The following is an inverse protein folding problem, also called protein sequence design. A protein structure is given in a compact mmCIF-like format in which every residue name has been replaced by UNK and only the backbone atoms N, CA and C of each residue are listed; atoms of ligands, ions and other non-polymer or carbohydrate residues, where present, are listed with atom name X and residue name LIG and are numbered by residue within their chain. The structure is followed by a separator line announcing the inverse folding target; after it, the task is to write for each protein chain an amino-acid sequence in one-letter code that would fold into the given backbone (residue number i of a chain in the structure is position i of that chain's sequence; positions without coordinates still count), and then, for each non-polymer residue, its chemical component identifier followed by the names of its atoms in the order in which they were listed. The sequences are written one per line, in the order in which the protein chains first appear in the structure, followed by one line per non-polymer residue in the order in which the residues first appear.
data_IF_634253389555
#
_entry.id   IF_634253389555
#
_cell.length_a   1.000
_cell.length_b   1.000
_cell.length_c   1.000
_cell.angle_alpha   90.00
_cell.angle_beta   90.00
_cell.angle_gamma   90.00
#
_symmetry.space_group_name_H-M   'P 1'
#
loop_
_entity.id
_entity.type
_entity.pdbx_description
1 polymer ?
#
# COMPACT_ATOMS: atom_id res chain seq x y z
N UNK A 1 2.11 18.09 -21.98
CA UNK A 1 1.78 16.88 -21.19
C UNK A 1 0.65 17.17 -20.18
N UNK A 2 -0.40 16.18 -20.16
CA UNK A 2 -1.46 15.51 -20.07
C UNK A 2 -1.76 16.07 -18.32
N UNK A 3 -2.14 16.99 -18.09
CA UNK A 3 -3.05 16.52 -16.53
C UNK A 3 -3.28 15.60 -16.01
N UNK A 4 -2.81 14.41 -15.27
CA UNK A 4 -3.63 13.34 -15.25
C UNK A 4 -4.96 13.88 -14.80
N UNK A 5 -5.49 12.41 -14.69
CA UNK A 5 -6.78 12.75 -14.03
C UNK A 5 -7.28 11.58 -12.88
N UNK A 6 -7.34 11.25 -12.21
CA UNK A 6 -8.00 10.66 -10.66
C UNK A 6 -9.38 10.12 -10.91
N UNK A 7 -9.68 9.05 -11.02
CA UNK A 7 -10.86 8.23 -10.61
C UNK A 7 -11.27 7.41 -9.35
N UNK A 8 -12.01 7.41 -8.87
CA UNK A 8 -13.25 7.00 -7.69
C UNK A 8 -13.42 5.95 -8.53
N UNK A 9 -13.31 4.23 -7.94
CA UNK A 9 -13.53 2.99 -8.45
C UNK A 9 -14.03 2.64 -7.64
N UNK A 10 -15.63 1.66 -7.56
CA UNK A 10 -15.67 0.53 -6.85
C UNK A 10 -16.09 -0.57 -7.66
N UNK A 11 -15.30 -1.71 -7.82
CA UNK A 11 -15.40 -2.57 -8.83
C UNK A 11 -16.41 -3.64 -8.68
N UNK A 12 -16.91 -3.47 -7.75
CA UNK A 12 -17.84 -4.61 -6.81
C UNK A 12 -18.89 -3.96 -7.33
N UNK A 13 -19.59 -2.44 -7.15
CA UNK A 13 -21.14 -2.08 -7.87
C UNK A 13 -20.57 -1.83 -9.19
N UNK A 14 -19.56 -1.59 -10.16
CA UNK A 14 -19.03 -1.03 -11.14
C UNK A 14 -19.54 0.29 -11.17
N UNK A 15 -19.05 1.30 -10.43
CA UNK A 15 -19.28 2.67 -10.01
C UNK A 15 -17.95 3.57 -10.14
N UNK A 16 -17.64 4.37 -11.07
CA UNK A 16 -16.90 5.03 -11.14
C UNK A 16 -16.99 6.43 -11.28
N UNK A 17 -16.28 6.88 -11.07
CA UNK A 17 -16.52 8.68 -10.67
C UNK A 17 -15.22 9.33 -10.90
N UNK A 18 -14.93 10.75 -11.22
CA UNK A 18 -13.78 11.48 -11.23
C UNK A 18 -13.24 12.38 -10.25
N UNK A 19 -11.99 12.35 -9.95
CA UNK A 19 -11.89 13.25 -8.87
C UNK A 19 -11.57 14.75 -9.75
N UNK A 20 -11.87 15.60 -8.85
CA UNK A 20 -11.87 17.08 -9.20
C UNK A 20 -10.22 17.48 -9.76
N UNK A 21 -9.75 18.46 -10.47
CA UNK A 21 -8.84 18.87 -11.33
C UNK A 21 -7.85 19.18 -10.42
N UNK A 22 -8.46 19.46 -8.91
CA UNK A 22 -7.48 20.27 -8.15
C UNK A 22 -6.20 19.38 -7.25
N UNK A 23 -6.98 18.17 -7.03
CA UNK A 23 -6.42 17.04 -6.72
C UNK A 23 -5.30 16.47 -7.89
N UNK A 24 -4.73 17.13 -8.75
CA UNK A 24 -3.84 16.85 -9.93
C UNK A 24 -3.45 17.88 -10.31
N UNK A 25 -3.13 19.25 -8.67
CA UNK A 25 -1.34 19.90 -9.35
C UNK A 25 -0.65 18.95 -9.49
N UNK A 26 0.36 19.43 -10.13
CA UNK A 26 1.49 19.08 -10.03
C UNK A 26 2.39 19.05 -8.53
N UNK A 27 1.79 18.95 -7.48
CA UNK A 27 2.22 19.70 -6.25
C UNK A 27 1.40 18.60 -5.65
N UNK A 28 0.42 17.72 -5.07
CA UNK A 28 0.45 16.64 -4.63
C UNK A 28 0.37 15.27 -5.11
N UNK A 29 0.38 14.52 -4.31
CA UNK A 29 0.18 12.87 -5.00
C UNK A 29 -0.66 12.36 -4.16
N UNK A 30 -1.60 11.48 -4.83
CA UNK A 30 -2.53 10.69 -3.56
C UNK A 30 -1.81 9.53 -2.54
N UNK A 31 -2.11 9.09 -1.67
CA UNK A 31 -1.26 8.17 -0.39
C UNK A 31 -2.38 7.72 -0.24
N UNK A 32 -3.60 7.75 0.43
CA UNK A 32 -4.75 6.87 0.67
C UNK A 32 -5.99 7.28 1.02
N UNK A 33 -7.14 6.63 0.83
CA UNK A 33 -8.60 7.04 0.77
C UNK A 33 -8.92 6.14 2.35
N UNK A 34 -9.53 7.16 2.91
CA UNK A 34 -9.66 6.23 4.38
C UNK A 34 -10.94 6.79 4.39
N UNK A 35 -11.82 6.35 5.46
CA UNK A 35 -13.73 6.68 5.97
C UNK A 35 -12.84 7.20 7.50
N UNK A 36 -13.70 8.80 7.33
CA UNK A 36 -13.19 9.85 8.58
C UNK A 36 -14.14 9.13 9.67
N UNK A 37 -14.54 8.64 10.87
CA UNK A 37 -15.35 8.17 11.34
C UNK A 37 -16.30 8.81 12.31
N UNK A 38 -16.03 10.51 12.32
CA UNK A 38 -16.70 10.93 13.18
C UNK A 38 -17.45 11.93 12.61
N UNK A 39 -17.24 11.87 11.28
CA UNK A 39 -18.35 12.85 9.81
C UNK A 39 -18.49 11.83 8.84
N UNK A 40 -18.64 10.86 9.40
CA UNK A 40 -18.92 9.66 8.17
C UNK A 40 -18.34 9.81 6.71
N UNK A 41 -17.70 10.93 6.20
CA UNK A 41 -17.23 11.29 4.48
C UNK A 41 -15.84 10.22 4.50
N UNK A 42 -15.34 10.67 3.09
CA UNK A 42 -14.69 9.89 2.60
C UNK A 42 -13.83 10.88 2.46
N UNK A 43 -11.82 10.49 2.71
CA UNK A 43 -11.33 11.28 2.69
C UNK A 43 -9.93 10.81 1.94
N UNK A 44 -9.15 11.90 1.25
CA UNK A 44 -8.19 11.22 0.75
C UNK A 44 -7.12 11.91 1.36
N UNK A 45 -5.90 11.70 1.65
CA UNK A 45 -4.22 12.20 2.12
C UNK A 45 -3.87 12.51 0.92
N UNK A 46 -3.38 13.00 0.78
CA UNK A 46 -2.27 14.18 -0.49
C UNK A 46 -1.43 14.39 0.02
N UNK A 47 -0.03 13.46 -0.24
CA UNK A 47 1.19 14.15 0.06
C UNK A 47 2.02 14.85 -0.82
N UNK A 48 2.60 16.31 -0.40
CA UNK A 48 3.18 17.20 -0.87
C UNK A 48 4.33 16.77 -2.06
N UNK A 49 4.71 17.18 -2.71
CA UNK A 49 5.59 16.65 -4.11
C UNK A 49 7.12 17.26 -3.44
N UNK A 50 6.98 18.53 -2.76
CA UNK A 50 7.78 19.27 -2.64
C UNK A 50 8.05 19.20 -0.97
N UNK A 51 9.17 18.76 0.16
CA UNK A 51 9.59 18.66 0.99
C UNK A 51 9.32 19.98 2.17
N UNK A 52 9.16 21.43 1.25
CA UNK A 52 8.74 22.45 1.84
C UNK A 52 7.37 23.05 2.25
N UNK A 53 6.35 21.45 1.11
CA UNK A 53 5.11 22.01 1.08
C UNK A 53 4.36 21.05 2.60
N UNK A 54 3.37 20.99 2.72
CA UNK A 54 2.72 20.10 4.07
C UNK A 54 1.34 19.53 2.93
N UNK A 55 0.88 18.81 3.74
CA UNK A 55 -0.17 17.53 3.45
C UNK A 55 -1.18 18.19 3.26
N UNK A 56 -2.10 17.60 2.53
CA UNK A 56 -3.13 17.97 2.36
C UNK A 56 -4.79 16.57 2.52
N UNK A 57 -5.39 16.93 3.10
CA UNK A 57 -6.71 15.98 3.06
C UNK A 57 -8.03 16.66 2.40
N UNK A 58 -8.04 16.19 1.05
CA UNK A 58 -9.66 16.14 0.51
C UNK A 58 -10.58 15.29 0.63
N UNK A 59 -12.16 16.41 1.17
CA UNK A 59 -12.81 15.74 1.21
C UNK A 59 -13.81 15.12 0.09
N UNK A 60 -14.29 13.50 -0.03
CA UNK A 60 -14.69 13.34 -1.56
C UNK A 60 -16.08 13.51 -2.01
N UNK A 61 -16.05 14.52 -2.62
CA UNK A 61 -17.28 14.89 -3.36
C UNK A 61 -17.51 16.13 -2.85
N UNK A 62 -16.81 17.07 -2.04
CA UNK A 62 -16.83 18.23 -1.23
C UNK A 62 -16.14 19.17 -2.62
N UNK A 63 -16.88 20.56 -3.13
CA UNK A 63 -16.40 21.79 -3.50
C UNK A 63 -15.35 22.71 -2.86
N UNK A 64 -14.92 22.42 -1.56
CA UNK A 64 -14.25 23.04 -0.84
C UNK A 64 -12.55 22.60 -1.08
N UNK A 65 -11.15 23.08 -1.07
CA UNK A 65 -10.55 22.78 -1.31
C UNK A 65 -9.87 22.18 -0.56
N UNK A 66 -9.09 21.71 -0.74
CA UNK A 66 -8.05 20.02 0.32
C UNK A 66 -7.43 21.35 1.50
N UNK A 67 -7.48 20.61 2.90
CA UNK A 67 -7.12 21.51 4.12
C UNK A 67 -5.52 21.07 4.16
N UNK A 68 -5.04 21.96 4.79
CA UNK A 68 -3.77 21.37 4.97
C UNK A 68 -3.79 20.89 6.12
N UNK A 69 -2.24 20.18 6.46
CA UNK A 69 -2.31 19.57 7.70
C UNK A 69 -1.03 19.81 7.76
N UNK A 70 -0.30 20.60 9.36
CA UNK A 70 0.88 20.79 9.56
C UNK A 70 1.58 19.25 9.83
N UNK A 71 3.15 18.72 9.48
CA UNK A 71 3.44 17.79 10.18
C UNK A 71 4.55 18.22 10.85
N UNK A 72 4.37 18.09 12.10
CA UNK A 72 5.46 18.10 13.46
C UNK A 72 6.75 16.93 12.85
N UNK A 73 6.72 16.21 12.42
CA UNK A 73 7.63 15.63 11.93
C UNK A 73 8.32 16.07 10.64
N UNK A 74 9.72 16.37 10.92
CA UNK A 74 10.92 16.71 9.94
C UNK A 74 11.17 15.59 9.09
N UNK A 75 11.47 15.47 7.48
CA UNK A 75 12.47 14.63 6.88
C UNK A 75 11.50 14.07 6.14
N UNK A 76 10.12 13.96 6.21
CA UNK A 76 9.50 12.60 4.98
C UNK A 76 9.55 13.18 3.73
N UNK A 77 10.39 12.36 3.63
CA UNK A 77 10.53 12.11 2.33
C UNK A 77 9.88 11.34 1.05
N UNK A 78 9.17 11.70 0.64
CA UNK A 78 7.55 11.00 -0.20
C UNK A 78 7.96 11.05 -1.80
N UNK A 79 9.04 11.01 -1.71
CA UNK A 79 9.66 11.08 -3.02
C UNK A 79 9.05 9.88 -4.07
N UNK A 80 9.50 8.84 -3.28
CA UNK A 80 9.59 7.34 -3.59
C UNK A 80 8.08 6.46 -3.23
N UNK A 81 7.07 7.58 -2.19
CA UNK A 81 5.78 6.71 -2.12
C UNK A 81 4.84 6.03 -3.72
N UNK A 82 5.33 4.94 -4.19
CA UNK A 82 4.38 4.01 -4.88
C UNK A 82 2.80 4.66 -3.95
N UNK A 83 2.07 4.99 -4.87
CA UNK A 83 0.58 5.09 -4.07
C UNK A 83 -0.26 3.84 -4.03
N UNK A 84 0.53 2.89 -3.57
CA UNK A 84 -0.12 1.59 -3.67
C UNK A 84 0.66 1.14 -2.57
N UNK A 85 1.82 1.32 -1.59
CA UNK A 85 2.14 0.78 -0.70
C UNK A 85 1.23 1.04 1.17
N UNK A 86 0.29 1.80 1.04
CA UNK A 86 -0.43 1.98 2.58
C UNK A 86 -1.48 1.47 2.56
N UNK A 87 -1.17 0.74 3.84
CA UNK A 87 -2.35 -0.14 4.47
C UNK A 87 -3.10 0.69 5.55
N UNK A 88 -4.85 0.87 5.54
CA UNK A 88 -5.81 0.68 6.00
C UNK A 88 -5.62 0.06 7.18
N UNK A 89 -5.31 -0.24 8.49
CA UNK A 89 -5.12 -1.00 9.72
C UNK A 89 -5.92 -0.48 10.55
N UNK A 90 -6.55 -0.73 11.62
CA UNK A 90 -7.23 -0.26 13.18
C UNK A 90 -7.47 1.45 13.17
N UNK A 91 -8.27 2.12 12.06
CA UNK A 91 -8.42 3.13 11.92
C UNK A 91 -7.19 4.22 11.51
N UNK A 92 -6.09 3.55 11.15
CA UNK A 92 -4.97 4.42 10.87
C UNK A 92 -4.37 3.94 9.15
N UNK A 93 -3.77 5.20 8.70
CA UNK A 93 -3.27 4.63 7.54
C UNK A 93 -1.16 4.00 7.33
N UNK A 94 -1.11 3.29 7.56
CA UNK A 94 0.23 2.99 7.61
C UNK A 94 1.04 2.87 6.31
N UNK A 95 2.53 3.26 6.46
CA UNK A 95 3.08 2.94 5.12
C UNK A 95 4.57 3.08 5.61
N UNK A 96 5.75 2.23 5.22
CA UNK A 96 6.71 2.57 5.90
C UNK A 96 7.72 3.87 4.88
N UNK A 97 8.86 4.26 5.71
CA UNK A 97 9.67 5.65 5.22
C UNK A 97 10.81 5.07 5.78
N UNK A 98 11.41 5.45 5.09
CA UNK A 98 12.65 4.59 5.61
C UNK A 98 13.05 3.42 6.33
N UNK A 99 13.45 3.86 7.65
CA UNK A 99 13.59 2.64 8.40
C UNK A 99 12.39 2.73 9.76
N UNK A 100 11.53 3.30 9.77
CA UNK A 100 10.26 3.97 10.46
C UNK A 100 9.12 3.77 9.69
N UNK A 101 7.68 3.32 10.84
CA UNK A 101 6.32 2.91 9.79
C UNK A 101 5.63 4.59 10.36
N UNK A 102 5.38 4.90 9.40
CA UNK A 102 4.72 6.57 9.51
C UNK A 102 3.11 5.90 9.44
N UNK A 103 1.98 6.58 10.33
CA UNK A 103 1.48 6.06 11.02
C UNK A 103 0.42 7.68 10.75
N UNK A 104 -0.72 7.62 10.10
CA UNK A 104 -1.62 8.77 10.00
C UNK A 104 -2.67 8.43 10.74
N UNK A 105 -3.36 9.01 11.76
CA UNK A 105 -4.49 8.49 12.39
C UNK A 105 -6.03 9.18 11.81
N UNK A 106 -6.50 8.28 11.13
CA UNK A 106 -7.44 9.29 10.28
C UNK A 106 -8.40 9.64 10.96
N UNK A 107 -8.69 9.64 12.58
CA UNK A 107 -10.04 10.45 13.18
C UNK A 107 -9.34 11.73 13.63
N UNK A 108 -8.21 11.51 14.22
CA UNK A 108 -7.69 12.93 14.78
C UNK A 108 -6.77 14.09 13.35
N UNK A 109 -6.79 13.13 12.63
CA UNK A 109 -6.19 13.39 11.41
C UNK A 109 -4.48 14.35 11.60
N UNK A 110 -3.89 13.06 12.56
CA UNK A 110 -2.35 13.65 12.89
C UNK A 110 -1.51 12.41 12.55
N UNK A 111 -0.39 12.90 12.37
CA UNK A 111 0.89 11.87 12.40
C UNK A 111 1.88 11.62 13.37
N UNK A 112 2.17 10.22 13.67
CA UNK A 112 3.14 9.71 14.40
C UNK A 112 3.55 8.54 14.28
N UNK A 113 4.98 8.32 14.67
CA UNK A 113 5.83 7.48 14.34
C UNK A 113 6.00 6.43 14.90
N UNK A 114 5.59 4.96 14.02
CA UNK A 114 6.02 3.50 14.82
C UNK A 114 7.23 3.10 14.39
N UNK A 115 7.80 2.39 15.37
CA UNK A 115 9.22 1.69 14.99
C UNK A 115 8.91 -0.03 14.39
N UNK A 116 10.04 -0.21 13.26
CA UNK A 116 9.45 -1.15 12.77
C UNK A 116 10.13 -2.53 13.98
N UNK A 117 10.12 -3.92 13.52
CA UNK A 117 10.80 -5.06 14.36
C UNK A 117 11.58 -4.69 14.67
N UNK A 118 12.33 -5.02 15.63
CA UNK A 118 14.10 -4.76 16.43
C UNK A 118 15.19 -5.30 15.63
N UNK A 119 14.98 -6.26 14.36
CA UNK A 119 15.82 -7.22 13.94
C UNK A 119 16.10 -5.99 12.52
N UNK A 120 16.01 -5.09 12.17
CA UNK A 120 16.06 -4.18 11.53
C UNK A 120 17.44 -4.22 10.42
N UNK A 121 18.20 -4.56 11.18
CA UNK A 121 19.51 -4.22 11.06
C UNK A 121 19.96 -5.62 10.16
N UNK A 122 19.43 -6.87 10.18
CA UNK A 122 19.04 -7.61 9.61
C UNK A 122 18.47 -7.94 7.95
N UNK A 123 17.76 -6.92 8.41
CA UNK A 123 16.94 -6.97 6.89
C UNK A 123 16.12 -5.73 6.49
N UNK A 124 16.54 -5.61 5.30
CA UNK A 124 16.37 -4.06 4.63
C UNK A 124 14.98 -3.82 4.52
N UNK A 125 14.49 -2.33 5.64
CA UNK A 125 13.15 -1.90 5.80
C UNK A 125 12.40 -1.23 4.54
N UNK A 126 13.20 -0.57 3.73
CA UNK A 126 12.85 0.38 3.10
C UNK A 126 11.92 0.20 2.07
N UNK A 127 11.07 0.86 1.14
CA UNK A 127 9.83 0.71 0.05
C UNK A 127 10.47 0.23 -0.78
N UNK A 128 11.44 0.56 -1.41
CA UNK A 128 12.24 0.42 -2.80
C UNK A 128 12.76 -1.05 -2.42
N UNK A 129 13.48 -1.55 -1.13
CA UNK A 129 13.67 -3.04 -1.19
C UNK A 129 12.60 -4.28 -0.81
N UNK A 130 11.55 -3.68 -0.47
CA UNK A 130 10.67 -5.06 -0.34
C UNK A 130 9.91 -4.50 1.26
N UNK A 131 10.05 -3.51 2.29
CA UNK A 131 9.51 -3.54 3.35
C UNK A 131 8.09 -3.53 2.81
N UNK A 132 7.05 -4.64 2.99
CA UNK A 132 5.76 -4.38 2.88
C UNK A 132 4.62 -4.64 4.26
N UNK A 133 3.80 -3.60 4.44
CA UNK A 133 2.82 -3.63 5.34
C UNK A 133 1.63 -4.62 5.12
N UNK A 134 1.02 -5.43 5.89
CA UNK A 134 -0.24 -6.14 5.41
C UNK A 134 -1.11 -6.54 6.66
N UNK A 135 -2.29 -6.76 6.55
CA UNK A 135 -3.12 -7.12 7.95
C UNK A 135 -3.13 -8.80 7.76
N UNK A 136 -2.52 -9.66 8.54
CA UNK A 136 -2.84 -11.00 8.97
C UNK A 136 -3.49 -11.15 9.64
N UNK A 137 -4.09 -12.43 9.91
CA UNK A 137 -5.24 -12.16 11.38
C UNK A 137 -5.65 -11.35 12.18
N UNK A 138 -6.32 -10.52 11.67
CA UNK A 138 -5.93 -9.51 12.18
C UNK A 138 -5.04 -8.27 13.19
N UNK A 139 -4.01 -8.80 12.59
CA UNK A 139 -2.55 -8.33 13.03
C UNK A 139 -2.09 -7.33 12.04
N UNK A 140 -1.31 -6.65 12.37
CA UNK A 140 -0.42 -5.69 11.40
C UNK A 140 0.31 -6.27 11.29
N UNK A 141 0.99 -6.98 10.17
CA UNK A 141 1.83 -7.58 9.47
C UNK A 141 3.44 -6.67 8.95
N UNK A 142 4.43 -7.56 8.68
CA UNK A 142 5.50 -6.76 8.13
C UNK A 142 6.04 -8.06 7.31
N UNK A 143 6.49 -7.51 6.34
CA UNK A 143 7.59 -8.22 5.58
C UNK A 143 9.09 -7.53 4.74
N UNK A 144 10.20 -7.79 5.03
CA UNK A 144 11.21 -7.78 4.35
C UNK A 144 12.21 -8.81 4.24
N UNK A 145 12.85 -8.59 2.96
CA UNK A 145 14.36 -9.24 2.44
C UNK A 145 15.59 -9.36 3.62
N UNK A 146 16.51 -10.15 3.65
CA UNK A 146 17.54 -9.81 4.16
C UNK A 146 18.63 -9.02 3.30
N UNK A 147 19.65 -8.43 4.05
CA UNK A 147 20.60 -7.87 3.51
C UNK A 147 21.23 -8.11 1.60
N UNK A 148 21.05 -9.65 2.15
CA UNK A 148 21.49 -10.88 0.86
C UNK A 148 20.44 -10.74 0.00
N UNK A 149 19.27 -10.50 0.13
CA UNK A 149 18.37 -10.53 -0.72
C UNK A 149 17.82 -12.77 -1.18
N UNK A 150 18.24 -13.53 -0.27
CA UNK A 150 18.27 -14.57 0.11
C UNK A 150 17.22 -15.32 0.56
N UNK A 151 16.66 -14.09 1.45
CA UNK A 151 15.92 -14.92 2.68
C UNK A 151 14.80 -13.52 2.96
N UNK A 152 13.29 -14.18 3.04
CA UNK A 152 12.71 -12.81 3.28
C UNK A 152 12.03 -13.20 4.88
N UNK A 153 11.83 -12.30 5.65
CA UNK A 153 11.11 -12.44 6.93
C UNK A 153 9.92 -12.02 7.53
N UNK A 154 9.14 -12.60 7.98
CA UNK A 154 7.87 -11.99 8.55
C UNK A 154 7.72 -11.84 9.71
N UNK A 155 7.20 -10.73 10.18
CA UNK A 155 6.63 -10.06 11.38
C UNK A 155 5.53 -9.85 11.75
N UNK A 156 4.83 -10.35 12.99
CA UNK A 156 3.33 -9.89 12.98
C UNK A 156 3.01 -9.34 14.45
N UNK A 157 2.49 -7.94 14.51
CA UNK A 157 2.56 -7.16 15.88
C UNK A 157 1.39 -7.82 16.66
N UNK A 158 1.32 -8.32 17.81
CA UNK A 158 1.12 -9.27 18.73
C UNK A 158 -0.12 -8.16 19.54
N UNK A 159 0.48 -7.08 19.96
CA UNK A 159 -0.27 -5.97 20.47
C UNK A 159 0.51 -4.87 19.70
N UNK A 160 -0.79 -4.14 19.07
CA UNK A 160 -1.15 -2.81 18.34
C UNK A 160 -0.37 -1.91 19.45
N UNK A 161 -1.34 -1.63 20.95
CA UNK A 161 -1.20 -0.27 21.52
C UNK A 161 0.59 -0.46 22.28
N UNK A 162 1.17 -1.60 22.57
CA UNK A 162 2.41 -1.88 22.84
C UNK A 162 3.55 -1.50 22.28
N UNK A 163 2.58 -1.75 20.71
CA UNK A 163 3.89 -2.03 19.23
C UNK A 163 4.90 -2.78 19.71
N UNK A 164 4.16 -4.41 19.89
CA UNK A 164 5.12 -5.25 20.05
C UNK A 164 4.96 -6.66 18.90
N UNK A 165 6.27 -6.52 18.58
CA UNK A 165 6.80 -7.19 17.35
C UNK A 165 7.08 -8.38 17.41
N UNK A 166 6.00 -9.99 16.81
CA UNK A 166 6.87 -10.91 16.84
C UNK A 166 7.40 -11.64 15.52
N UNK A 167 8.41 -12.23 15.76
CA UNK A 167 9.20 -12.64 14.54
C UNK A 167 8.15 -14.05 14.19
N UNK A 168 7.30 -14.65 13.12
CA UNK A 168 6.49 -15.64 12.78
C UNK A 168 7.42 -16.93 11.75
N UNK A 169 7.88 -15.88 10.73
CA UNK A 169 8.58 -16.91 9.76
C UNK A 169 9.81 -16.47 9.02
N UNK A 170 10.53 -17.46 8.74
CA UNK A 170 12.09 -17.12 7.83
C UNK A 170 11.11 -17.72 6.27
N UNK A 171 11.67 -17.46 5.53
CA UNK A 171 11.04 -17.77 4.25
C UNK A 171 12.79 -17.68 3.09
N UNK A 172 13.27 -19.09 3.24
CA UNK A 172 14.61 -19.03 2.42
C UNK A 172 13.78 -19.22 0.54
N UNK A 173 15.10 -17.98 -0.09
CA UNK A 173 14.92 -18.54 -1.28
C UNK A 173 15.28 -19.32 -2.01
N UNK A 174 15.04 -20.08 -3.00
CA UNK A 174 16.10 -21.02 -3.88
C UNK A 174 16.32 -19.86 -5.16
N UNK A 175 17.02 -18.97 -5.29
CA UNK A 175 17.14 -18.01 -5.78
C UNK A 175 17.91 -18.45 -7.13
N UNK A 176 18.75 -19.59 -6.94
CA UNK A 176 19.59 -20.05 -8.41
C UNK A 176 19.11 -20.90 -8.89
N UNK A 177 18.05 -21.85 -8.24
CA UNK A 177 17.00 -22.63 -9.32
C UNK A 177 16.02 -21.86 -10.13
N UNK A 178 15.06 -20.63 -9.32
CA UNK A 178 14.21 -19.75 -9.78
C UNK A 178 15.03 -19.31 -11.04
N UNK A 179 15.71 -18.52 -10.37
CA UNK A 179 16.29 -17.82 -11.66
C UNK A 179 17.03 -18.88 -13.17
N UNK A 180 17.49 -19.68 -13.20
CA UNK A 180 17.08 -20.82 -14.25
C UNK A 180 16.14 -20.59 -14.43
N UNK A 181 15.12 -21.12 -13.95
CA UNK A 181 13.65 -21.35 -14.76
C UNK A 181 13.03 -19.77 -15.01
N UNK A 182 13.01 -18.98 -14.46
CA UNK A 182 11.98 -17.98 -14.51
C UNK A 182 13.00 -16.45 -14.59
N UNK A 183 14.22 -16.29 -14.80
CA UNK A 183 15.28 -15.78 -15.06
C UNK A 183 15.32 -14.32 -13.56
N UNK A 184 15.98 -13.22 -13.76
CA UNK A 184 16.67 -12.19 -12.83
C UNK A 184 15.41 -11.99 -11.78
N UNK A 185 15.97 -12.56 -10.78
CA UNK A 185 15.23 -12.07 -9.80
C UNK A 185 15.01 -10.37 -9.06
N UNK A 186 14.11 -9.43 -8.99
CA UNK A 186 13.73 -8.14 -8.76
C UNK A 186 13.47 -7.89 -7.50
N UNK A 187 14.29 -7.49 -6.52
CA UNK A 187 13.84 -7.08 -5.29
C UNK A 187 13.18 -6.20 -5.24
N UNK A 188 13.21 -5.14 -5.60
CA UNK A 188 12.48 -4.01 -5.63
C UNK A 188 10.39 -4.38 -6.11
N UNK A 189 10.22 -5.52 -6.64
CA UNK A 189 9.17 -6.10 -6.91
C UNK A 189 9.08 -7.48 -5.68
N UNK A 190 9.42 -7.41 -4.74
CA UNK A 190 8.83 -8.30 -3.70
C UNK A 190 7.35 -7.66 -3.28
N UNK A 191 6.77 -8.23 -2.75
CA UNK A 191 5.22 -8.20 -2.95
C UNK A 191 4.65 -8.85 -1.41
N UNK A 192 4.25 -8.33 -0.48
CA UNK A 192 3.57 -9.15 0.20
C UNK A 192 3.31 -10.50 0.78
N UNK A 193 3.02 -11.31 1.64
CA UNK A 193 2.45 -11.95 1.76
C UNK A 193 1.05 -11.98 1.11
N UNK A 194 0.23 -12.87 0.49
CA UNK A 194 -1.18 -12.48 -0.02
C UNK A 194 -1.67 -13.95 0.83
N UNK A 195 -2.79 -13.73 1.68
CA UNK A 195 -3.67 -14.70 2.78
C UNK A 195 -4.72 -14.67 2.08
N UNK A 196 -4.71 -16.31 1.43
CA UNK A 196 -6.16 -16.18 0.83
C UNK A 196 -6.03 -17.93 1.25
N UNK A 197 -7.38 -17.81 2.11
CA UNK A 197 -7.84 -19.35 2.87
C UNK A 197 -7.12 -19.21 4.07
N UNK A 198 -6.46 -18.88 5.10
CA UNK A 198 -5.63 -19.06 5.87
C UNK A 198 -3.91 -19.11 5.91
N UNK A 199 -3.63 -19.80 4.28
CA UNK A 199 -2.30 -19.75 4.49
C UNK A 199 -1.54 -18.65 4.04
N UNK A 200 -0.49 -18.08 4.72
CA UNK A 200 0.55 -16.94 4.27
C UNK A 200 1.41 -17.42 2.73
N UNK A 201 1.43 -16.91 2.17
CA UNK A 201 2.17 -17.33 0.79
C UNK A 201 2.96 -15.61 0.13
N UNK A 202 3.95 -15.80 -0.17
CA UNK A 202 4.73 -14.53 -0.70
C UNK A 202 4.65 -15.15 -2.26
N UNK A 203 4.28 -12.85 -2.41
CA UNK A 203 4.34 -12.96 -4.07
C UNK A 203 6.08 -12.60 -4.37
N UNK A 204 6.85 -13.25 -5.27
CA UNK A 204 7.89 -12.60 -5.76
C UNK A 204 8.08 -12.45 -7.29
N UNK A 205 8.64 -11.51 -7.48
CA UNK A 205 8.98 -11.42 -9.15
C UNK A 205 10.34 -11.88 -9.52
N UNK A 206 10.43 -12.72 -10.82
CA UNK A 206 11.44 -13.21 -11.37
C UNK A 206 11.31 -13.13 -12.74
N UNK A 207 12.23 -12.19 -13.34
CA UNK A 207 11.95 -11.86 -14.83
C UNK A 207 10.40 -10.80 -15.01
N UNK A 208 9.98 -11.66 -16.16
CA UNK A 208 8.25 -11.52 -16.75
C UNK A 208 7.53 -12.16 -15.62
N UNK A 209 7.46 -13.14 -15.26
CA UNK A 209 7.25 -14.04 -13.70
C UNK A 209 6.47 -13.57 -12.33
N UNK A 210 5.75 -13.18 -11.92
CA UNK A 210 5.92 -13.40 -10.30
C UNK A 210 5.02 -14.55 -10.18
N UNK A 211 5.69 -15.08 -9.15
CA UNK A 211 6.01 -16.41 -8.72
C UNK A 211 4.95 -16.66 -7.23
N UNK A 212 4.05 -17.20 -6.95
CA UNK A 212 3.72 -17.39 -5.68
C UNK A 212 4.47 -18.62 -4.44
N UNK A 213 4.92 -18.24 -3.78
CA UNK A 213 5.54 -19.76 -2.95
C UNK A 213 4.93 -19.31 -1.75
N UNK A 214 5.08 -20.68 -1.45
CA UNK A 214 4.36 -20.77 0.31
C UNK A 214 5.80 -20.77 1.61
N UNK A 215 5.42 -21.02 2.46
CA UNK A 215 6.35 -20.87 3.57
C UNK A 215 7.31 -21.19 3.36
N UNK A 216 7.51 -22.60 3.09
CA UNK A 216 8.43 -23.42 2.87
C UNK A 216 9.69 -22.90 1.48
N UNK A 217 9.18 -21.87 0.95
CA UNK A 217 10.13 -21.49 -0.41
C UNK A 217 9.75 -22.04 -1.25
N UNK A 218 8.72 -23.37 -1.53
CA UNK A 218 8.34 -23.21 -2.83
C UNK A 218 7.63 -23.11 -3.75
N UNK A 219 7.43 -22.92 -4.77
CA UNK A 219 6.75 -22.01 -5.96
C UNK A 219 5.35 -23.05 -6.20
N UNK A 220 4.24 -22.66 -5.45
CA UNK A 220 2.67 -23.23 -5.64
C UNK A 220 1.78 -22.58 -6.45
N UNK A 221 2.46 -21.23 -7.26
CA UNK A 221 1.93 -20.62 -8.45
C UNK A 221 2.63 -20.24 -9.43
N UNK A 222 2.38 -19.88 -10.79
CA UNK A 222 3.54 -19.04 -11.57
C UNK A 222 2.50 -18.20 -12.23
N UNK A 223 2.40 -17.01 -12.45
CA UNK A 223 1.98 -16.31 -13.70
C UNK A 223 3.20 -15.46 -14.81
N UNK A 224 2.79 -15.32 -16.14
CA UNK A 224 3.88 -14.78 -16.78
C UNK A 224 2.64 -13.75 -17.00
N UNK A 225 3.65 -12.47 -16.62
CA UNK A 225 3.16 -11.28 -17.19
C UNK A 225 3.67 -10.36 -18.77
N UNK A 226 2.17 -9.58 -19.08
CA UNK A 226 3.00 -9.16 -20.56
C UNK A 226 3.83 -8.14 -20.24
N UNK A 227 4.29 -7.68 -21.12
CA UNK A 227 5.74 -6.59 -21.17
C UNK A 227 4.78 -5.26 -20.98
N UNK A 228 5.00 -4.53 -19.58
CA UNK A 228 4.27 -3.21 -19.17
C UNK A 228 3.53 -3.31 -18.22
N UNK A 229 3.03 -4.48 -17.72
CA UNK A 229 1.89 -4.72 -16.47
C UNK A 229 3.17 -4.46 -15.27
N UNK A 230 2.97 -3.93 -14.46
CA UNK A 230 3.51 -4.09 -13.48
C UNK A 230 2.03 -4.78 -12.10
N UNK A 231 2.70 -5.16 -11.28
CA UNK A 231 1.68 -5.93 -10.14
C UNK A 231 1.23 -4.38 -9.33
N UNK A 232 0.55 -4.40 -8.93
CA UNK A 232 -0.39 -3.29 -8.20
C UNK A 232 -0.67 -4.20 -6.77
N UNK A 233 0.14 -3.60 -5.23
CA UNK A 233 -0.67 -4.11 -4.08
C UNK A 233 -1.94 -3.38 -3.85
N UNK A 234 -2.96 -4.36 -4.63
CA UNK A 234 -4.79 -3.75 -4.18
C UNK A 234 -4.89 -5.08 -3.58
N UNK A 235 -5.50 -4.64 -2.14
CA UNK A 235 -6.16 -5.45 -1.53
C UNK A 235 -7.89 -5.50 -2.08
N UNK A 236 -8.42 -5.83 -2.97
CA UNK A 236 -10.23 -5.71 -3.07
C UNK A 236 -10.58 -6.37 -1.83
N UNK A 237 -10.89 -5.84 -1.10
CA UNK A 237 -12.05 -6.60 0.41
C UNK A 237 -13.77 -5.85 -0.21
N UNK A 238 -14.18 -7.10 -0.89
CA UNK A 238 -15.48 -7.02 -1.84
C UNK A 238 -16.51 -6.22 -0.50
N UNK A 239 -17.24 -5.08 -1.27
CA UNK A 239 -17.72 -4.18 -0.44
C UNK A 239 -18.97 -4.29 -1.58
N UNK A 240 -20.29 -4.69 -0.71
CA UNK A 240 -21.50 -4.20 -1.49
C UNK A 240 -22.22 -2.73 -1.26
N UNK A 241 -21.50 -1.68 -0.26
CA UNK A 241 -22.07 -1.17 0.42
C UNK A 241 -21.59 0.33 -0.62
N UNK A 242 -23.08 0.62 -0.79
CA UNK A 242 -23.31 2.19 -1.65
C UNK A 242 -22.99 3.44 -0.90
N UNK A 243 -21.75 3.88 -1.89
CA UNK A 243 -21.51 5.07 -1.00
C UNK A 243 -22.05 6.42 -1.80
N UNK A 244 -22.93 7.28 -1.05
CA UNK A 244 -23.26 8.47 -1.26
C UNK A 244 -22.79 9.34 -1.87
N UNK A 245 -21.39 9.60 -1.89
CA UNK A 245 -20.05 9.95 -2.62
C UNK A 245 -20.33 9.69 -4.23
N UNK A 246 -20.70 9.21 -4.25
CA UNK A 246 -20.11 8.68 -6.32
C UNK A 246 -21.48 9.32 -6.78
N UNK A 247 -22.59 9.45 -6.84
CA UNK A 247 -23.64 10.45 -7.26
C UNK A 247 -23.24 11.95 -6.98
N UNK A 248 -22.46 12.14 -6.41
CA UNK A 248 -22.18 13.43 -6.07
C UNK A 248 -20.91 14.03 -6.53
N UNK A 249 -20.02 13.01 -6.92
CA UNK A 249 -18.98 13.38 -8.11
C UNK A 249 -19.26 13.43 -9.57
N UNK A 250 -18.09 14.20 -10.21
CA UNK A 250 -18.27 14.91 -11.74
C UNK A 250 -17.99 13.54 -11.99
N UNK A 251 -19.04 13.33 -13.63
CA UNK A 251 -18.66 12.10 -14.46
C UNK A 251 -18.70 10.90 -13.88
N UNK A 252 -19.72 10.97 -12.31
CA UNK A 252 -20.08 9.86 -12.67
C UNK A 252 -21.04 8.46 -13.02
N UNK A 253 -20.53 7.18 -13.39
CA UNK A 253 -21.19 6.41 -13.90
C UNK A 253 -21.08 5.16 -13.57
N UNK A 254 -22.49 4.53 -14.24
CA UNK A 254 -22.30 3.03 -13.10
C UNK A 254 -22.23 1.97 -14.71
N UNK A 255 -21.62 0.53 -14.65
CA UNK A 255 -21.36 -0.30 -16.02
C UNK A 255 -20.75 0.28 -16.78
N UNK A 256 -19.91 1.80 -17.08
CA UNK A 256 -18.57 2.01 -17.80
C UNK A 256 -17.47 1.17 -17.64
N UNK A 257 -16.96 1.44 -19.03
CA UNK A 257 -15.61 1.11 -18.81
C UNK A 257 -14.45 1.42 -18.11
N UNK A 258 -13.69 1.59 -17.07
CA UNK A 258 -13.22 0.04 -17.67
C UNK A 258 -13.51 -1.25 -16.95
N UNK A 259 -14.91 -1.58 -16.54
CA UNK A 259 -15.22 -2.64 -16.27
C UNK A 259 -15.59 -4.06 -17.27
N UNK A 260 -14.70 -3.96 -18.60
CA UNK A 260 -15.13 -4.52 -19.92
C UNK A 260 -14.42 -5.63 -19.69
#
# INVERSE_FOLDING_TARGET
MGKGQFSIVNPATRQCARLPSFTVNYTHRPVGMYPHSLSGEYRILLAPHDLDDSYQVYTVGSSQPPRHIHIEIKGLVVEELSPFTTLLFHHNLHWCVDNMITVFDTTAESFWEMLPPDVADQFVMNEIYGAALFEVDGMLGMSGLNAECTSVGIWAMQNYESKVWAFKYRVELPLAELTVQFGEFKPYCCRVPSSWDGDVSILLQFGDWLLQLDMDGKVVASLRRHKGLFPTQHRLKQTLVQHSFFPTLEGYVVNASPFI
#
